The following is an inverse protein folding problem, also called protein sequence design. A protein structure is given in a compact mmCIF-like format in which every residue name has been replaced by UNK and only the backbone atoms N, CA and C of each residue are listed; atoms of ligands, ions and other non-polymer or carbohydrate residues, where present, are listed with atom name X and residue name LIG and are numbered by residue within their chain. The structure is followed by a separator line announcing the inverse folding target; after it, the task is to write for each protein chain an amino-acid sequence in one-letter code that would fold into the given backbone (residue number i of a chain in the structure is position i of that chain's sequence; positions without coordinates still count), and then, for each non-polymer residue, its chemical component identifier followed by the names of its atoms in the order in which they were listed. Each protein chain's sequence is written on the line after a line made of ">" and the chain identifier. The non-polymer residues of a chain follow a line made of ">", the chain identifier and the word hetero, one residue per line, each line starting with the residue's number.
data_IF_230149933413
#
_entry.id   IF_230149933413
#
_cell.length_a   1.000
_cell.length_b   1.000
_cell.length_c   1.000
_cell.angle_alpha   90.00
_cell.angle_beta   90.00
_cell.angle_gamma   90.00
#
_symmetry.space_group_name_H-M   'P 1'
#
loop_
_entity.id
_entity.type
_entity.pdbx_description
1 polymer ?
#
# COMPACT_ATOMS: atom_id res chain seq x y z
N UNK A 1 -10.86 -45.47 39.50
CA UNK A 1 -9.68 -44.65 40.30
C UNK A 1 -9.18 -44.65 39.38
N UNK A 2 -8.31 -45.28 38.21
CA UNK A 2 -7.09 -44.96 37.37
C UNK A 2 -7.38 -43.95 36.35
N UNK A 3 -8.34 -44.38 35.45
CA UNK A 3 -8.90 -43.13 34.88
C UNK A 3 -9.76 -41.75 35.16
N UNK A 4 -9.82 -41.24 36.39
CA UNK A 4 -10.33 -40.73 37.33
C UNK A 4 -9.45 -39.69 37.10
N UNK A 5 -8.21 -40.61 37.84
CA UNK A 5 -7.22 -39.14 37.96
C UNK A 5 -6.20 -38.84 36.55
N UNK A 6 -6.17 -39.47 36.07
CA UNK A 6 -5.50 -39.11 34.37
C UNK A 6 -6.71 -38.22 33.94
N UNK A 7 -8.12 -38.02 33.41
CA UNK A 7 -8.95 -36.92 33.64
C UNK A 7 -8.92 -36.08 34.29
N UNK A 8 -8.72 -35.89 35.49
CA UNK A 8 -8.49 -34.77 36.63
C UNK A 8 -7.27 -34.08 36.00
N UNK A 9 -6.33 -35.01 36.06
CA UNK A 9 -4.59 -34.45 35.22
C UNK A 9 -4.73 -33.47 33.97
N UNK A 10 -5.60 -33.83 33.29
CA UNK A 10 -5.62 -33.29 31.98
C UNK A 10 -6.28 -32.11 31.72
N UNK A 11 -7.86 -31.79 32.97
CA UNK A 11 -8.46 -31.25 33.49
C UNK A 11 -7.27 -29.55 34.09
N UNK A 12 -6.44 -30.32 35.10
CA UNK A 12 -5.58 -29.55 35.67
C UNK A 12 -4.38 -29.08 34.86
N UNK A 13 -4.27 -29.32 34.13
CA UNK A 13 -2.87 -28.91 32.68
C UNK A 13 -3.28 -27.89 32.46
N UNK A 14 -3.54 -26.70 33.26
CA UNK A 14 -3.67 -24.98 32.73
C UNK A 14 -2.67 -24.68 31.35
N UNK A 15 -3.14 -23.80 30.71
CA UNK A 15 -2.92 -23.45 29.59
C UNK A 15 -1.35 -22.76 29.94
N UNK A 16 -0.25 -23.34 29.39
CA UNK A 16 0.83 -22.92 29.34
C UNK A 16 1.17 -20.94 28.55
N UNK A 17 0.95 -20.63 29.12
CA UNK A 17 1.29 -19.31 29.21
C UNK A 17 2.54 -18.78 28.43
N UNK A 18 2.66 -19.51 26.75
CA UNK A 18 3.41 -18.85 26.64
C UNK A 18 3.52 -17.31 26.61
N UNK A 19 4.58 -16.73 26.81
CA UNK A 19 4.73 -15.23 27.32
C UNK A 19 4.57 -14.32 25.86
N UNK A 20 3.78 -13.47 25.87
CA UNK A 20 3.27 -12.88 24.76
C UNK A 20 4.74 -12.13 24.00
N UNK A 21 5.87 -12.39 24.34
CA UNK A 21 7.35 -12.21 23.96
C UNK A 21 6.80 -12.30 22.42
N UNK A 22 6.75 -13.74 22.42
CA UNK A 22 6.85 -14.87 21.36
C UNK A 22 5.76 -14.01 20.66
N UNK A 23 5.04 -13.48 20.59
CA UNK A 23 4.25 -13.11 19.82
C UNK A 23 4.28 -11.98 18.83
N UNK A 24 5.44 -11.49 19.56
CA UNK A 24 5.42 -9.82 19.34
C UNK A 24 6.74 -10.26 18.53
N UNK A 25 7.59 -11.24 18.33
CA UNK A 25 8.79 -11.55 17.39
C UNK A 25 7.76 -11.49 16.07
N UNK A 26 6.70 -12.21 15.91
CA UNK A 26 6.06 -11.97 14.43
C UNK A 26 5.08 -10.79 13.89
N UNK A 27 4.94 -9.96 15.14
CA UNK A 27 4.20 -8.65 14.71
C UNK A 27 5.25 -7.51 14.25
N UNK A 28 6.72 -7.53 15.00
CA UNK A 28 7.17 -6.53 14.74
C UNK A 28 7.58 -5.96 13.49
N UNK A 29 7.94 -6.46 12.53
CA UNK A 29 9.05 -6.17 11.50
C UNK A 29 8.08 -5.70 10.50
N UNK A 30 7.43 -6.95 9.73
CA UNK A 30 6.97 -6.63 8.38
C UNK A 30 6.40 -5.65 8.40
N UNK A 31 5.19 -5.52 9.63
CA UNK A 31 4.04 -4.33 9.20
C UNK A 31 4.62 -2.70 8.99
N UNK A 32 5.78 -2.89 9.82
CA UNK A 32 6.62 -1.40 9.61
C UNK A 32 7.24 -1.39 8.32
N UNK A 33 7.81 -1.88 8.27
CA UNK A 33 8.13 -2.54 6.44
C UNK A 33 7.36 -1.82 5.61
N UNK A 34 6.07 -2.85 5.50
CA UNK A 34 5.12 -2.59 4.89
C UNK A 34 4.86 -0.70 4.66
N UNK A 35 4.41 -0.36 6.05
CA UNK A 35 3.90 0.88 6.63
C UNK A 35 4.96 1.90 5.47
N UNK A 36 6.23 1.93 5.69
CA UNK A 36 7.22 2.67 5.21
C UNK A 36 7.21 2.45 3.82
N UNK A 37 7.27 1.41 3.12
CA UNK A 37 7.52 1.21 1.56
C UNK A 37 5.66 2.14 1.51
N UNK A 38 4.80 2.27 1.76
CA UNK A 38 3.66 2.72 1.13
C UNK A 38 3.69 4.16 1.67
N UNK A 39 4.75 4.33 2.93
CA UNK A 39 5.23 6.05 2.70
C UNK A 39 6.03 6.63 1.54
N UNK A 40 6.56 6.05 1.14
CA UNK A 40 7.78 5.84 0.26
C UNK A 40 7.11 6.32 -1.28
N UNK A 41 6.11 5.73 -1.68
CA UNK A 41 5.44 5.53 -2.78
C UNK A 41 4.47 7.01 -2.63
N UNK A 42 3.89 7.04 -1.82
CA UNK A 42 3.09 8.49 -1.81
C UNK A 42 4.20 9.25 -2.14
N UNK A 43 4.94 9.71 -1.81
CA UNK A 43 6.23 10.77 -1.42
C UNK A 43 6.46 10.43 -3.05
N UNK A 44 6.94 9.51 -3.65
CA UNK A 44 7.61 9.72 -4.85
C UNK A 44 6.30 10.18 -5.83
N UNK A 45 5.33 9.32 -5.75
CA UNK A 45 3.72 10.03 -6.80
C UNK A 45 3.71 11.72 -6.72
N UNK A 46 3.72 12.27 -5.52
CA UNK A 46 3.33 13.33 -5.04
C UNK A 46 4.39 14.10 -5.56
N UNK A 47 5.64 13.68 -5.51
CA UNK A 47 6.91 14.64 -6.11
C UNK A 47 6.49 14.55 -7.42
N UNK A 48 6.65 13.62 -8.23
CA UNK A 48 6.71 13.31 -9.95
C UNK A 48 5.76 14.51 -10.15
N UNK A 49 4.11 14.00 -9.65
CA UNK A 49 2.77 14.74 -9.61
C UNK A 49 3.24 16.35 -9.66
N UNK A 50 4.07 17.00 -8.57
CA UNK A 50 4.48 18.55 -8.44
C UNK A 50 5.64 18.76 -9.33
N UNK A 51 6.24 17.86 -10.14
CA UNK A 51 7.61 18.35 -10.55
C UNK A 51 6.56 17.96 -12.24
N UNK A 52 5.85 17.33 -12.38
CA UNK A 52 5.42 17.19 -14.12
C UNK A 52 3.91 18.96 -14.09
N UNK A 53 3.76 19.10 -13.18
CA UNK A 53 2.64 20.27 -13.29
C UNK A 53 3.94 21.48 -13.56
N UNK A 54 4.89 21.40 -13.31
CA UNK A 54 6.11 23.00 -12.87
C UNK A 54 6.85 22.96 -15.01
N UNK A 55 6.77 21.71 -15.45
CA UNK A 55 6.65 21.99 -16.80
C UNK A 55 5.48 21.49 -17.91
N UNK A 56 4.28 21.53 -17.72
CA UNK A 56 3.23 21.80 -18.06
C UNK A 56 2.85 23.15 -17.99
N UNK A 57 3.42 24.50 -18.27
CA UNK A 57 2.88 25.79 -18.50
C UNK A 57 2.01 25.09 -19.67
N UNK A 58 0.74 25.69 -19.56
CA UNK A 58 -0.35 25.72 -20.75
C UNK A 58 0.26 26.36 -22.12
N UNK A 59 1.05 25.45 -23.23
CA UNK A 59 1.13 25.71 -24.25
C UNK A 59 -0.70 26.27 -24.62
N UNK A 60 -0.92 27.81 -25.15
CA UNK A 60 -1.95 28.48 -25.78
C UNK A 60 -2.14 27.56 -27.27
N UNK A 61 -2.92 26.85 -27.40
CA UNK A 61 -2.96 26.13 -29.10
C UNK A 61 -3.53 27.59 -29.81
N UNK A 62 -2.12 27.91 -30.13
CA UNK A 62 -2.56 29.00 -31.60
C UNK A 62 -1.96 27.94 -32.75
N UNK A 63 -2.90 27.35 -33.16
CA UNK A 63 -2.83 26.48 -34.67
C UNK A 63 -3.87 27.18 -35.43
N UNK A 64 -3.27 27.95 -36.93
CA UNK A 64 -4.01 28.73 -37.46
C UNK A 64 -4.91 28.40 -38.25
N UNK A 65 -6.24 28.41 -38.80
CA UNK A 65 -7.12 27.11 -39.62
C UNK A 65 -6.79 28.44 -41.09
N UNK A 66 -5.21 28.33 -41.47
CA UNK A 66 -5.00 28.81 -42.83
C UNK A 66 -5.19 27.82 -43.55
N UNK A 67 -5.82 26.95 -43.93
CA UNK A 67 -6.27 25.77 -44.64
C UNK A 67 -7.12 26.02 -45.75
N UNK A 68 -6.40 26.52 -46.68
CA UNK A 68 -6.71 27.17 -48.33
C UNK A 68 -7.89 26.30 -48.69
N UNK A 69 -8.97 26.41 -48.73
CA UNK A 69 -10.56 25.86 -49.58
C UNK A 69 -10.48 26.16 -50.83
N UNK A 70 -9.85 25.84 -51.56
CA UNK A 70 -10.01 25.63 -53.02
C UNK A 70 -11.77 25.52 -53.50
N UNK A 71 -12.54 25.74 -54.00
CA UNK A 71 -13.35 25.95 -54.75
C UNK A 71 -12.92 24.64 -56.02
N UNK A 72 -13.56 23.89 -55.08
CA UNK A 72 -14.03 22.61 -56.60
C UNK A 72 -15.36 22.54 -57.19
N UNK A 73 -14.82 22.87 -58.34
CA UNK A 73 -16.33 22.82 -59.08
C UNK A 73 -17.19 21.79 -59.71
N UNK A 74 -18.57 21.55 -59.41
CA UNK A 74 -19.13 20.43 -60.09
C UNK A 74 -20.12 20.94 -60.93
#
# INVERSE_FOLDING_TARGET
>A
MRFAVFVAAIMAAGAAEAHPGHLAEVAGHGHWLGAAAIGAAIAIGLWAGLKGRKSEEPEAEAEDEDADAEPQEA
#
